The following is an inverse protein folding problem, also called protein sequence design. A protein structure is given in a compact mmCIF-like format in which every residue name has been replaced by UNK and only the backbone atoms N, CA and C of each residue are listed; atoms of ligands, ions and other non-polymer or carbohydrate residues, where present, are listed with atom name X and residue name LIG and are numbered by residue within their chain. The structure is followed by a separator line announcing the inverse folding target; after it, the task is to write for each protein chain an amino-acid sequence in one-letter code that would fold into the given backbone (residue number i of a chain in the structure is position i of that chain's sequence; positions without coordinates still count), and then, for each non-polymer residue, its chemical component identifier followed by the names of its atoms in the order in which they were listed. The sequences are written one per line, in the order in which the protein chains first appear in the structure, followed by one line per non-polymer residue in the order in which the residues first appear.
data_IF_152189856581
#
_entry.id   IF_152189856581
#
_cell.length_a   1.000
_cell.length_b   1.000
_cell.length_c   1.000
_cell.angle_alpha   90.00
_cell.angle_beta   90.00
_cell.angle_gamma   90.00
#
_symmetry.space_group_name_H-M   'P 1'
#
loop_
_entity.id
_entity.type
_entity.pdbx_description
1 polymer ?
#
# COMPACT_ATOMS: atom_id res chain seq x y z
N UNK A 1 37.42 -7.51 -8.51
CA UNK A 1 37.23 -6.60 -9.36
C UNK A 1 36.13 -5.84 -9.58
N UNK A 2 36.28 -4.37 -8.99
CA UNK A 2 35.11 -3.79 -9.03
C UNK A 2 34.30 -3.62 -10.03
N UNK A 3 32.75 -4.00 -9.60
CA UNK A 3 31.87 -4.25 -10.45
C UNK A 3 31.28 -2.57 -10.86
N UNK A 4 30.78 -2.37 -12.10
CA UNK A 4 30.59 -0.70 -13.04
C UNK A 4 29.23 -0.83 -12.04
N UNK A 5 28.92 0.52 -11.80
CA UNK A 5 27.63 0.39 -10.66
C UNK A 5 26.76 1.28 -11.49
N UNK A 6 25.27 1.52 -11.91
CA UNK A 6 24.61 2.01 -12.18
C UNK A 6 23.63 2.79 -11.19
N UNK A 7 23.61 3.90 -10.30
CA UNK A 7 22.99 4.44 -9.95
C UNK A 7 21.41 5.21 -10.56
N UNK A 8 20.39 4.76 -10.06
CA UNK A 8 19.08 5.23 -11.02
C UNK A 8 18.13 5.62 -9.63
N UNK A 9 16.98 6.33 -10.62
CA UNK A 9 16.23 6.86 -9.62
C UNK A 9 15.16 7.61 -11.07
N UNK A 10 13.62 7.49 -10.94
CA UNK A 10 12.61 7.36 -11.39
C UNK A 10 11.56 8.31 -11.13
N UNK A 11 11.63 9.50 -11.66
CA UNK A 11 10.30 10.11 -11.53
C UNK A 11 9.09 10.21 -12.51
N UNK A 12 8.04 9.27 -11.84
CA UNK A 12 6.65 9.11 -12.57
C UNK A 12 5.66 9.36 -12.70
N UNK A 13 4.65 9.84 -13.59
CA UNK A 13 2.96 10.05 -13.16
C UNK A 13 2.12 8.79 -12.92
N UNK A 14 1.47 8.78 -12.47
CA UNK A 14 0.04 7.69 -12.36
C UNK A 14 -1.24 8.73 -12.45
N UNK A 15 -2.21 8.03 -13.17
CA UNK A 15 -3.74 8.09 -12.31
C UNK A 15 -4.04 7.61 -10.97
N UNK A 16 -3.23 6.39 -11.19
CA UNK A 16 -3.54 5.60 -10.22
C UNK A 16 -2.71 5.38 -8.90
N UNK A 17 -3.03 5.98 -7.81
CA UNK A 17 -2.34 6.20 -6.94
C UNK A 17 -1.19 4.99 -6.35
N UNK A 18 -0.15 5.69 -5.73
CA UNK A 18 0.99 4.98 -5.44
C UNK A 18 0.61 4.00 -4.14
N UNK A 19 -0.35 4.38 -2.91
CA UNK A 19 -1.02 3.70 -2.16
C UNK A 19 -1.46 2.50 -2.37
N UNK A 20 -2.36 2.33 -3.88
CA UNK A 20 -2.80 1.04 -3.83
C UNK A 20 -1.88 0.08 -4.55
N UNK A 21 -0.54 0.00 -4.74
CA UNK A 21 0.33 -0.52 -4.41
C UNK A 21 1.13 0.06 -5.60
N UNK A 22 2.53 -0.44 -5.22
CA UNK A 22 3.85 -0.09 -7.04
C UNK A 22 3.32 -1.18 -8.08
N UNK A 23 2.88 -2.40 -8.01
CA UNK A 23 2.48 -3.39 -9.08
C UNK A 23 1.66 -2.56 -10.16
N UNK A 24 0.23 -1.94 -9.33
CA UNK A 24 -1.01 -1.64 -10.13
C UNK A 24 -0.62 -0.18 -10.44
N UNK A 25 0.17 0.47 -9.40
CA UNK A 25 0.71 2.22 -10.21
C UNK A 25 1.56 1.86 -11.37
N UNK A 26 2.39 1.00 -11.31
CA UNK A 26 3.30 1.03 -12.64
C UNK A 26 2.95 0.66 -14.08
N UNK A 27 1.23 -0.55 -13.67
CA UNK A 27 1.22 -1.26 -15.22
C UNK A 27 0.09 0.32 -15.72
N UNK A 28 -0.37 1.51 -14.85
CA UNK A 28 -0.17 2.80 -15.73
C UNK A 28 0.63 3.98 -15.59
N UNK A 29 2.17 3.67 -14.77
CA UNK A 29 2.53 4.60 -14.92
C UNK A 29 3.94 5.07 -16.12
N UNK A 30 3.86 6.58 -16.48
CA UNK A 30 5.10 7.32 -17.72
C UNK A 30 6.04 7.69 -17.00
N UNK A 31 7.26 7.22 -17.19
CA UNK A 31 8.45 7.76 -16.58
C UNK A 31 8.73 9.09 -17.70
N UNK A 32 8.74 10.67 -16.34
CA UNK A 32 8.84 11.33 -16.94
C UNK A 32 10.07 11.80 -16.89
N UNK A 33 10.82 11.89 -15.67
CA UNK A 33 12.45 11.83 -15.51
C UNK A 33 13.32 10.34 -14.97
N UNK A 34 14.43 10.64 -15.59
CA UNK A 34 15.14 8.87 -15.56
C UNK A 34 16.54 9.92 -14.61
N UNK A 35 16.86 10.17 -13.52
CA UNK A 35 17.94 10.72 -12.97
C UNK A 35 18.99 9.29 -12.61
N UNK A 36 20.42 9.53 -13.00
CA UNK A 36 21.31 8.05 -13.04
C UNK A 36 22.48 8.74 -13.16
N UNK A 37 23.62 7.75 -12.62
CA UNK A 37 24.97 7.98 -12.72
C UNK A 37 25.55 6.89 -13.14
N UNK A 38 26.86 6.78 -13.61
CA UNK A 38 27.98 5.53 -13.88
C UNK A 38 28.73 5.93 -12.50
N UNK A 39 28.93 5.08 -11.72
CA UNK A 39 30.17 4.79 -10.86
C UNK A 39 29.94 6.64 -9.67
N UNK A 40 31.04 6.95 -9.56
CA UNK A 40 30.92 7.99 -9.17
C UNK A 40 31.10 9.75 -10.05
N UNK A 41 30.67 9.21 -11.41
CA UNK A 41 30.68 10.28 -12.36
C UNK A 41 29.22 10.81 -11.99
N UNK A 42 29.62 12.36 -12.58
CA UNK A 42 28.41 13.38 -11.95
C UNK A 42 27.34 13.02 -12.70
N UNK A 43 26.27 13.49 -11.93
CA UNK A 43 24.58 12.57 -12.10
C UNK A 43 24.01 13.58 -13.16
N UNK A 44 23.11 12.63 -14.06
CA UNK A 44 22.59 13.41 -15.21
C UNK A 44 20.93 13.13 -15.17
N UNK A 45 20.17 13.87 -15.52
CA UNK A 45 19.10 13.42 -15.46
C UNK A 45 18.74 13.35 -17.11
N UNK A 46 17.80 12.31 -18.10
CA UNK A 46 17.06 12.32 -18.73
C UNK A 46 15.69 12.87 -18.95
N UNK A 47 15.05 13.70 -19.20
CA UNK A 47 14.38 14.29 -19.61
C UNK A 47 13.59 13.31 -20.57
N UNK A 48 12.72 12.54 -20.27
CA UNK A 48 11.59 11.28 -21.56
C UNK A 48 10.77 12.21 -22.06
N UNK A 49 9.89 12.80 -21.35
CA UNK A 49 9.18 13.61 -21.91
C UNK A 49 9.46 14.34 -23.33
N UNK A 50 10.94 14.62 -23.20
CA UNK A 50 11.48 16.09 -24.06
C UNK A 50 11.29 15.38 -25.78
N UNK A 51 11.37 14.06 -25.84
CA UNK A 51 11.67 13.34 -26.93
C UNK A 51 12.78 13.25 -27.60
N UNK A 52 13.98 13.65 -27.04
CA UNK A 52 15.44 13.06 -26.86
C UNK A 52 15.31 11.75 -26.62
N UNK A 53 16.36 11.16 -27.28
CA UNK A 53 16.74 9.08 -27.29
C UNK A 53 17.35 9.35 -25.82
N UNK A 54 16.95 8.28 -25.43
CA UNK A 54 17.99 7.94 -24.25
C UNK A 54 19.41 7.62 -24.41
N UNK A 55 19.72 8.90 -23.75
CA UNK A 55 21.59 8.70 -23.63
C UNK A 55 22.26 7.19 -24.06
N UNK A 56 23.11 7.17 -24.44
CA UNK A 56 24.05 5.75 -25.20
C UNK A 56 24.28 5.52 -23.71
N UNK A 57 25.08 6.11 -23.05
CA UNK A 57 25.81 5.48 -21.41
C UNK A 57 25.01 4.83 -20.56
N UNK A 58 23.66 6.06 -21.01
CA UNK A 58 22.17 5.05 -19.61
C UNK A 58 21.93 3.57 -20.31
N UNK A 59 21.96 3.84 -22.13
CA UNK A 59 21.29 2.83 -22.31
C UNK A 59 22.47 1.23 -22.48
N UNK A 60 23.67 1.59 -22.67
CA UNK A 60 24.80 0.78 -22.89
C UNK A 60 24.53 0.10 -21.33
N UNK A 61 25.04 0.80 -20.10
CA UNK A 61 24.99 0.44 -18.99
C UNK A 61 23.35 -0.21 -18.26
N UNK A 62 22.07 -0.15 -18.78
CA UNK A 62 21.05 -1.28 -18.52
C UNK A 62 20.96 -2.05 -18.83
N UNK A 63 21.89 -2.39 -20.56
CA UNK A 63 21.83 -3.05 -21.25
C UNK A 63 22.91 -4.51 -20.96
N UNK A 64 24.34 -4.34 -20.22
CA UNK A 64 25.15 -4.85 -19.76
C UNK A 64 24.82 -6.02 -18.57
N UNK A 65 25.01 -7.05 -18.48
CA UNK A 65 24.64 -7.64 -17.64
C UNK A 65 26.13 -7.85 -16.25
N UNK A 66 26.91 -7.46 -16.67
CA UNK A 66 28.04 -7.16 -15.64
C UNK A 66 28.04 -5.78 -14.72
N UNK A 67 27.02 -5.12 -15.00
CA UNK A 67 26.53 -3.61 -14.18
C UNK A 67 25.44 -4.02 -13.21
N UNK A 68 26.07 -3.63 -11.97
CA UNK A 68 24.85 -3.61 -10.58
C UNK A 68 24.33 -2.36 -10.82
N UNK A 69 22.64 -2.26 -10.75
CA UNK A 69 22.17 -1.17 -10.58
C UNK A 69 21.62 -0.79 -9.17
N UNK A 70 21.54 -0.11 -8.46
CA UNK A 70 21.16 0.37 -7.53
C UNK A 70 20.54 1.55 -7.74
N UNK A 71 19.30 1.34 -7.07
CA UNK A 71 17.93 2.94 -6.46
C UNK A 71 18.12 2.40 -4.85
N UNK A 72 17.13 3.22 -4.71
CA UNK A 72 16.42 3.48 -2.72
C UNK A 72 15.30 2.78 -3.11
N UNK A 73 14.41 2.00 -2.28
CA UNK A 73 13.05 1.26 -2.65
C UNK A 73 12.93 0.80 -4.26
N UNK A 74 14.16 0.46 -4.81
CA UNK A 74 14.25 -0.43 -5.90
C UNK A 74 13.17 -1.31 -6.52
N UNK A 75 11.94 -1.90 -5.09
CA UNK A 75 11.02 -2.28 -5.53
C UNK A 75 10.18 -1.57 -6.55
N UNK A 76 9.98 -0.41 -6.49
CA UNK A 76 9.62 1.09 -7.26
C UNK A 76 10.26 0.67 -8.67
N UNK A 77 11.30 1.45 -9.09
CA UNK A 77 12.35 1.74 -10.12
C UNK A 77 12.51 0.42 -11.09
N UNK A 78 12.33 -0.78 -10.12
CA UNK A 78 12.62 -1.90 -10.54
C UNK A 78 10.83 -2.69 -11.81
N UNK A 79 10.30 -2.22 -10.89
CA UNK A 79 8.46 -2.68 -11.37
C UNK A 79 8.57 -1.77 -12.28
N UNK A 80 8.36 -0.29 -12.04
CA UNK A 80 8.08 0.31 -13.04
C UNK A 80 8.83 0.69 -14.69
N UNK A 81 10.07 0.00 -14.45
CA UNK A 81 10.72 -0.55 -15.61
C UNK A 81 10.72 -2.14 -16.64
N UNK A 82 10.32 -2.87 -15.41
CA UNK A 82 9.97 -3.94 -15.65
C UNK A 82 8.76 -3.58 -17.04
N UNK A 83 7.46 -2.93 -16.76
CA UNK A 83 6.62 -2.50 -17.43
C UNK A 83 7.11 -1.54 -19.05
N UNK A 84 7.90 -1.36 -18.96
CA UNK A 84 8.58 -0.30 -20.43
C UNK A 84 9.40 -1.68 -21.24
N UNK A 85 9.34 -2.35 -20.39
CA UNK A 85 9.95 -3.91 -21.41
C UNK A 85 11.33 -3.88 -20.80
N UNK A 86 11.74 -3.34 -19.99
CA UNK A 86 13.52 -3.15 -19.56
C UNK A 86 13.11 -4.32 -18.10
N UNK A 87 13.46 -5.29 -18.40
CA UNK A 87 13.73 -6.78 -17.30
C UNK A 87 15.10 -6.89 -17.17
N UNK A 88 15.54 -6.20 -16.14
CA UNK A 88 17.22 -6.57 -15.31
C UNK A 88 16.87 -8.17 -14.34
N UNK A 89 17.88 -8.81 -14.81
CA UNK A 89 17.78 -9.91 -13.41
C UNK A 89 17.98 -9.32 -12.40
N UNK A 90 17.12 -10.29 -11.27
CA UNK A 90 17.35 -9.47 -9.77
C UNK A 90 18.36 -9.75 -9.09
N UNK A 91 19.38 -10.65 -9.30
CA UNK A 91 20.84 -10.60 -8.88
C UNK A 91 21.65 -9.18 -8.97
N UNK A 92 21.61 -8.38 -10.32
CA UNK A 92 21.94 -7.33 -10.38
C UNK A 92 21.88 -6.19 -9.95
N UNK A 93 20.28 -6.35 -9.14
CA UNK A 93 19.77 -5.29 -8.14
C UNK A 93 20.51 -4.89 -6.62
N UNK A 94 20.33 -3.75 -6.23
CA UNK A 94 20.62 -3.60 -4.84
C UNK A 94 19.72 -1.98 -4.49
N UNK A 95 19.85 -2.09 -3.51
CA UNK A 95 18.73 -1.28 -2.67
C UNK A 95 19.34 -0.77 -0.85
N UNK A 96 19.08 0.86 -1.43
CA UNK A 96 19.94 1.20 -0.09
C UNK A 96 18.87 1.41 1.08
N UNK A 97 17.81 1.45 0.81
CA UNK A 97 16.34 0.97 1.73
C UNK A 97 17.03 -0.39 2.44
N UNK A 98 16.95 -1.30 1.47
CA UNK A 98 17.00 -2.61 2.29
C UNK A 98 18.46 -2.73 3.03
N UNK A 99 19.86 -2.28 2.49
CA UNK A 99 20.88 -1.93 3.02
C UNK A 99 20.76 -1.49 4.52
N UNK A 100 19.63 -0.36 4.84
CA UNK A 100 19.13 -0.05 5.96
C UNK A 100 18.67 -0.92 6.72
N UNK A 101 17.51 -1.13 6.04
CA UNK A 101 16.87 -1.96 7.03
C UNK A 101 17.09 -3.38 7.51
N UNK A 102 18.32 -4.24 6.65
CA UNK A 102 19.19 -5.03 7.35
C UNK A 102 19.75 -4.34 8.65
N UNK A 103 20.10 -3.26 9.07
CA UNK A 103 20.75 -2.85 10.19
C UNK A 103 19.81 -2.12 11.13
N UNK A 104 18.51 -2.81 11.23
CA UNK A 104 17.72 -1.89 12.10
C UNK A 104 17.64 -0.27 11.84
N UNK A 105 17.86 0.16 10.32
CA UNK A 105 17.88 1.13 10.62
C UNK A 105 16.57 1.91 10.00
N UNK A 106 15.98 2.63 9.67
CA UNK A 106 14.79 3.30 8.83
C UNK A 106 14.86 3.40 7.71
N UNK A 107 14.04 3.19 6.95
CA UNK A 107 13.89 3.23 5.31
C UNK A 107 13.86 4.07 4.66
N UNK A 108 13.52 5.47 4.89
CA UNK A 108 13.23 6.38 4.22
C UNK A 108 14.53 7.00 3.77
N UNK A 109 14.75 7.73 2.54
CA UNK A 109 16.09 8.77 2.45
C UNK A 109 16.72 9.72 3.53
N UNK A 110 15.12 10.43 3.62
CA UNK A 110 15.27 11.95 4.23
C UNK A 110 16.48 11.10 5.48
N UNK A 111 14.91 9.87 6.19
CA UNK A 111 15.69 9.48 7.45
C UNK A 111 16.76 9.18 8.06
N UNK A 112 17.42 8.93 6.83
CA UNK A 112 19.07 8.43 6.99
C UNK A 112 19.95 9.34 6.78
N UNK A 113 19.42 10.16 5.96
CA UNK A 113 20.26 11.70 5.78
C UNK A 113 20.59 12.34 7.19
N UNK A 114 18.87 12.48 7.77
CA UNK A 114 19.04 12.97 9.42
C UNK A 114 20.15 11.69 10.24
N UNK A 115 19.97 10.85 10.26
CA UNK A 115 20.59 10.11 11.33
C UNK A 115 22.29 10.44 10.98
N UNK A 116 22.23 10.05 9.71
CA UNK A 116 24.02 9.90 9.02
C UNK A 116 24.84 11.37 8.97
N UNK A 117 24.33 12.35 9.75
CA UNK A 117 24.52 13.78 9.77
C UNK A 117 24.90 14.27 8.06
N UNK A 118 24.14 13.76 7.16
CA UNK A 118 24.17 13.97 5.62
C UNK A 118 23.45 15.12 5.35
N UNK A 119 24.28 16.45 5.18
CA UNK A 119 23.26 17.64 4.96
C UNK A 119 22.45 17.49 4.52
N UNK A 120 21.11 18.05 4.33
CA UNK A 120 19.91 17.87 3.90
C UNK A 120 19.40 19.46 3.93
N UNK A 121 19.29 20.00 3.01
CA UNK A 121 18.94 21.04 3.21
C UNK A 121 17.18 21.15 2.90
N UNK A 122 16.52 21.22 4.39
CA UNK A 122 15.40 21.08 4.79
C UNK A 122 14.55 22.21 3.83
N UNK A 123 14.88 22.97 3.41
CA UNK A 123 14.07 23.68 2.36
C UNK A 123 14.16 23.04 1.15
N UNK A 124 14.84 22.74 0.58
CA UNK A 124 14.99 21.10 -1.01
C UNK A 124 14.06 20.57 -0.68
N UNK A 125 13.79 19.44 0.88
CA UNK A 125 13.24 18.27 0.65
C UNK A 125 11.85 19.17 0.86
N UNK A 126 11.21 20.07 1.22
CA UNK A 126 9.39 20.38 0.83
C UNK A 126 8.99 21.27 -0.22
N UNK A 127 10.54 21.54 -1.03
CA UNK A 127 9.90 22.00 -2.16
C UNK A 127 9.84 21.00 -3.50
N UNK A 128 10.68 19.69 -2.91
CA UNK A 128 10.41 18.30 -3.63
C UNK A 128 9.37 17.85 -3.39
N UNK A 129 9.05 17.80 -2.20
CA UNK A 129 7.94 17.11 -2.09
C UNK A 129 6.52 17.75 -3.19
N UNK A 130 6.40 19.39 -2.81
CA UNK A 130 5.51 20.10 -3.41
C UNK A 130 5.96 19.53 -5.17
N UNK A 131 6.65 19.44 -5.77
CA UNK A 131 7.09 19.19 -7.03
C UNK A 131 6.68 18.09 -7.31
N UNK A 132 6.76 16.91 -6.65
CA UNK A 132 6.06 15.20 -6.79
C UNK A 132 4.56 15.27 -6.63
N UNK A 133 3.70 16.32 -5.58
CA UNK A 133 2.47 16.79 -5.82
C UNK A 133 2.05 17.39 -7.43
N UNK A 134 2.99 18.12 -7.46
CA UNK A 134 2.43 18.73 -8.96
C UNK A 134 2.37 18.13 -9.95
N UNK A 135 3.77 17.28 -10.09
CA UNK A 135 3.67 16.04 -10.99
C UNK A 135 3.73 14.94 -11.25
N UNK A 136 3.72 14.07 -9.88
CA UNK A 136 3.25 12.57 -10.35
C UNK A 136 2.04 12.20 -9.96
N UNK A 137 1.17 13.09 -9.97
CA UNK A 137 0.08 12.34 -9.78
C UNK A 137 -1.07 13.53 -10.20
N UNK A 138 -2.04 13.32 -10.61
CA UNK A 138 -3.49 14.13 -10.64
C UNK A 138 -3.68 14.92 -9.67
N UNK A 139 -3.56 16.17 -10.35
CA UNK A 139 -4.12 17.94 -9.41
C UNK A 139 -5.48 17.56 -8.84
N UNK A 140 -6.03 18.35 -8.39
CA UNK A 140 -7.39 18.22 -7.13
C UNK A 140 -7.98 18.97 -8.55
N UNK A 141 -9.56 17.84 -8.24
CA UNK A 141 -10.65 17.96 -9.26
C UNK A 141 -11.38 19.16 -9.88
N UNK A 142 -10.97 20.47 -8.43
CA UNK A 142 -11.28 21.74 -8.38
C UNK A 142 -10.28 22.11 -9.61
N UNK A 143 -9.21 22.32 -10.28
CA UNK A 143 -9.08 22.24 -11.44
C UNK A 143 -9.04 22.08 -12.76
N UNK A 144 -8.54 23.40 -13.82
CA UNK A 144 -8.53 23.18 -15.12
C UNK A 144 -7.73 22.27 -15.30
N UNK A 145 -7.03 22.58 -15.30
CA UNK A 145 -5.86 21.67 -15.50
C UNK A 145 -5.28 20.33 -14.73
N UNK A 146 -5.70 19.67 -15.25
CA UNK A 146 -5.38 17.81 -14.36
C UNK A 146 -3.96 17.38 -14.17
N UNK A 147 -3.18 17.78 -15.12
CA UNK A 147 -1.79 17.27 -15.26
C UNK A 147 -0.75 18.13 -15.36
N UNK A 148 -0.09 18.60 -14.67
CA UNK A 148 0.79 19.32 -14.95
C UNK A 148 2.39 19.05 -16.08
N UNK A 149 2.61 19.88 -16.84
CA UNK A 149 3.59 19.03 -17.57
C UNK A 149 4.75 20.50 -17.53
N UNK A 150 5.84 19.92 -18.20
CA UNK A 150 7.21 21.02 -19.07
C UNK A 150 6.00 21.94 -19.85
N UNK A 151 5.61 21.81 -20.64
CA UNK A 151 4.37 23.14 -20.86
C UNK A 151 3.63 24.15 -20.40
N UNK A 152 3.32 23.34 -19.06
CA UNK A 152 2.09 24.23 -18.44
C UNK A 152 2.69 24.89 -17.32
N UNK A 153 3.99 24.04 -16.83
CA UNK A 153 4.55 24.45 -15.67
C UNK A 153 5.74 24.52 -15.89
N UNK A 154 6.43 25.19 -16.80
CA UNK A 154 7.99 25.34 -17.14
C UNK A 154 9.14 25.75 -16.22
N UNK A 155 8.96 26.54 -15.51
CA UNK A 155 9.73 26.85 -14.45
C UNK A 155 9.88 26.04 -13.15
N UNK A 156 8.77 24.99 -12.61
CA UNK A 156 8.70 24.34 -11.98
C UNK A 156 9.43 23.08 -12.30
N UNK A 157 8.93 23.02 -13.47
CA UNK A 157 10.10 21.91 -14.72
C UNK A 157 11.20 21.45 -14.18
N UNK A 158 11.34 22.63 -14.44
CA UNK A 158 13.67 22.80 -15.00
C UNK A 158 14.01 22.56 -13.14
N UNK A 159 12.67 23.42 -11.89
CA UNK A 159 13.37 23.04 -10.57
C UNK A 159 13.20 21.07 -10.16
N UNK A 160 12.21 20.42 -11.20
CA UNK A 160 12.10 19.18 -10.68
C UNK A 160 12.75 18.29 -11.75
N UNK A 161 13.35 18.63 -12.48
CA UNK A 161 14.93 18.09 -13.27
C UNK A 161 15.84 18.39 -12.13
N UNK A 162 15.94 19.62 -11.49
CA UNK A 162 17.28 19.76 -10.91
C UNK A 162 17.16 18.92 -9.76
N UNK A 163 16.14 18.97 -8.94
CA UNK A 163 15.60 17.49 -7.84
C UNK A 163 15.76 16.64 -8.22
N UNK A 164 15.15 15.78 -9.12
CA UNK A 164 15.55 14.75 -9.77
C UNK A 164 17.17 14.27 -9.21
N UNK A 165 18.02 14.92 -9.43
CA UNK A 165 19.42 14.24 -9.41
C UNK A 165 19.81 14.38 -8.15
N UNK A 166 19.53 15.01 -7.03
CA UNK A 166 19.61 15.28 -5.58
C UNK A 166 19.87 13.97 -5.00
N UNK A 167 19.02 12.89 -5.30
CA UNK A 167 18.58 11.53 -4.50
C UNK A 167 19.06 10.89 -5.03
N UNK A 168 20.22 10.72 -6.16
CA UNK A 168 21.74 9.63 -6.65
C UNK A 168 22.21 10.19 -5.30
N UNK A 169 22.90 11.57 -5.50
CA UNK A 169 23.97 11.97 -4.53
C UNK A 169 23.56 11.60 -3.18
N UNK A 170 22.56 11.63 -2.10
CA UNK A 170 22.18 11.44 -1.11
C UNK A 170 22.32 9.95 -1.28
N UNK A 171 21.97 8.70 -1.97
CA UNK A 171 21.88 7.31 -2.13
C UNK A 171 23.58 7.28 -2.13
N UNK A 172 24.50 7.58 -2.92
CA UNK A 172 25.90 7.37 -2.85
C UNK A 172 26.56 7.42 -1.23
N UNK A 173 25.91 8.75 -0.60
CA UNK A 173 26.65 8.61 0.52
C UNK A 173 26.29 7.80 1.15
N UNK A 174 24.90 7.84 1.49
CA UNK A 174 24.37 7.09 2.36
C UNK A 174 25.02 5.57 2.46
N UNK A 175 24.86 4.80 0.79
CA UNK A 175 25.25 3.72 1.02
C UNK A 175 26.93 3.50 1.61
N UNK A 176 27.93 4.55 0.83
CA UNK A 176 29.44 4.71 1.52
C UNK A 176 29.15 4.70 3.35
N UNK A 177 28.11 5.26 3.81
CA UNK A 177 28.22 5.17 5.15
C UNK A 177 27.70 4.07 5.53
N UNK A 178 26.51 3.50 4.98
CA UNK A 178 26.26 2.54 5.86
C UNK A 178 27.01 1.17 6.13
N UNK A 179 26.80 0.85 6.80
CA UNK A 179 27.07 -0.53 6.95
C UNK A 179 26.83 -1.73 5.91
N UNK A 180 27.90 -2.68 5.93
CA UNK A 180 27.68 -3.86 4.63
C UNK A 180 27.69 -5.16 5.17
N UNK A 181 27.32 -5.54 6.46
CA UNK A 181 27.95 -7.23 6.62
C UNK A 181 27.09 -7.68 7.15
N UNK A 182 25.50 -7.40 6.91
CA UNK A 182 24.24 -7.37 6.81
C UNK A 182 23.68 -7.64 5.94
N UNK A 183 24.35 -7.03 4.89
CA UNK A 183 23.76 -6.78 3.35
C UNK A 183 24.66 -7.45 1.80
N UNK A 184 25.15 -8.75 2.49
CA UNK A 184 26.21 -9.16 1.87
C UNK A 184 25.05 -11.30 1.52
N UNK A 185 25.58 -11.78 1.01
CA UNK A 185 25.32 -13.36 1.30
C UNK A 185 24.01 -13.69 1.64
N UNK A 186 23.54 -14.43 2.31
CA UNK A 186 22.52 -15.20 2.89
C UNK A 186 21.30 -13.84 3.23
N UNK A 187 21.67 -13.11 3.43
CA UNK A 187 20.61 -11.72 3.91
C UNK A 187 19.99 -10.88 2.23
N UNK A 188 20.99 -10.92 1.44
CA UNK A 188 21.17 -10.13 0.35
C UNK A 188 20.40 -11.31 -0.74
N UNK A 189 20.65 -12.23 -0.37
CA UNK A 189 19.84 -13.92 -0.93
C UNK A 189 18.33 -13.58 -0.89
N UNK A 190 18.19 -13.77 0.33
CA UNK A 190 17.04 -13.79 1.52
C UNK A 190 16.02 -12.53 0.72
N UNK A 191 16.65 -11.32 0.62
CA UNK A 191 15.86 -9.98 0.09
C UNK A 191 15.73 -10.30 -1.68
N UNK A 192 16.79 -10.89 -2.05
CA UNK A 192 16.35 -11.42 -3.50
C UNK A 192 14.78 -12.29 -3.74
N UNK A 193 14.72 -12.93 -3.14
CA UNK A 193 13.77 -14.13 -2.83
C UNK A 193 12.83 -13.43 -1.97
N UNK A 194 12.55 -12.23 -1.39
CA UNK A 194 11.48 -11.41 -1.29
C UNK A 194 10.99 -10.97 -2.31
N UNK A 195 11.90 -10.19 -3.15
CA UNK A 195 11.41 -9.69 -4.39
C UNK A 195 10.86 -10.65 -5.55
N UNK A 196 11.62 -11.38 -5.70
CA UNK A 196 10.84 -13.04 -6.60
C UNK A 196 9.46 -13.46 -6.02
N UNK A 197 9.58 -13.56 -4.89
CA UNK A 197 7.87 -13.86 -4.00
C UNK A 197 6.98 -12.67 -4.92
N UNK A 198 7.51 -11.10 -4.51
CA UNK A 198 6.09 -9.89 -4.39
C UNK A 198 6.44 -10.03 -6.16
N UNK A 199 6.90 -10.04 -7.10
CA UNK A 199 7.00 -9.84 -8.37
C UNK A 199 5.89 -11.00 -8.83
N UNK A 200 6.27 -12.22 -7.96
CA UNK A 200 4.86 -13.20 -8.71
C UNK A 200 3.67 -13.30 -8.42
N UNK A 201 3.84 -12.33 -6.59
CA UNK A 201 2.21 -12.23 -6.55
C UNK A 201 1.45 -13.66 -6.39
N UNK A 202 0.22 -13.47 -5.66
CA UNK A 202 -1.08 -14.49 -6.01
C UNK A 202 -2.10 -13.98 -6.87
N UNK A 203 -2.98 -15.17 -7.24
CA UNK A 203 -3.98 -15.37 -8.11
C UNK A 203 -5.51 -14.57 -7.17
N UNK A 204 -5.90 -13.84 -7.38
CA UNK A 204 -6.70 -13.08 -6.20
C UNK A 204 -8.00 -13.83 -7.04
N UNK A 205 -9.51 -14.26 -6.24
CA UNK A 205 -10.58 -14.35 -6.77
C UNK A 205 -10.93 -12.95 -6.45
N UNK A 206 -11.45 -12.05 -7.35
CA UNK A 206 -11.57 -10.77 -7.67
C UNK A 206 -13.46 -11.02 -7.92
N UNK A 207 -13.76 -11.69 -8.13
CA UNK A 207 -15.36 -11.99 -8.06
C UNK A 207 -15.61 -12.09 -7.13
N UNK A 208 -15.31 -12.91 -5.94
CA UNK A 208 -15.32 -13.30 -4.23
C UNK A 208 -15.50 -11.57 -4.21
N UNK A 209 -14.19 -11.00 -3.74
CA UNK A 209 -13.87 -9.49 -3.41
C UNK A 209 -15.08 -8.79 -3.18
N UNK A 210 -15.29 -8.71 -5.16
CA UNK A 210 -15.99 -7.47 -5.95
C UNK A 210 -17.34 -7.71 -5.15
N UNK A 211 -18.07 -9.32 -4.99
CA UNK A 211 -19.71 -9.40 -4.50
C UNK A 211 -19.39 -9.63 -2.79
N UNK A 212 -18.20 -9.70 -2.25
CA UNK A 212 -18.71 -9.33 -0.75
C UNK A 212 -18.40 -7.42 -0.68
N UNK A 213 -17.67 -7.32 -1.32
CA UNK A 213 -17.59 -5.36 -1.39
C UNK A 213 -19.48 -5.12 -1.26
N UNK A 214 -19.86 -5.52 -2.26
CA UNK A 214 -21.26 -4.99 -2.56
C UNK A 214 -22.26 -5.97 -1.45
N UNK A 215 -21.90 -6.82 -1.03
CA UNK A 215 -22.80 -7.42 -0.26
C UNK A 215 -22.74 -6.78 1.31
N UNK A 216 -21.27 -6.29 1.73
CA UNK A 216 -20.95 -5.39 2.89
C UNK A 216 -21.66 -4.49 2.66
N UNK A 217 -21.62 -3.54 1.54
CA UNK A 217 -22.28 -2.03 1.56
C UNK A 217 -23.80 -2.29 1.60
N UNK A 218 -24.77 -3.30 1.13
CA UNK A 218 -26.09 -3.31 1.59
C UNK A 218 -26.30 -3.44 2.91
N UNK A 219 -25.39 -4.47 3.54
CA UNK A 219 -25.37 -4.69 5.00
C UNK A 219 -25.34 -3.64 5.98
N UNK A 220 -24.62 -2.54 5.76
CA UNK A 220 -24.59 -1.79 6.49
C UNK A 220 -25.13 -0.15 6.04
N UNK A 221 -26.12 -0.44 5.30
CA UNK A 221 -27.54 0.41 4.95
C UNK A 221 -28.60 -0.36 5.60
N UNK A 222 -28.60 -1.33 5.75
CA UNK A 222 -29.64 -2.08 6.14
C UNK A 222 -29.37 -2.29 7.97
N UNK A 223 -28.08 -2.33 8.65
CA UNK A 223 -27.98 -2.02 9.77
C UNK A 223 -28.16 -0.37 10.20
N UNK A 224 -27.78 0.42 9.20
CA UNK A 224 -27.70 1.72 9.54
C UNK A 224 -29.16 2.73 9.86
N UNK A 225 -30.63 1.98 8.84
CA UNK A 225 -32.31 1.87 9.02
C UNK A 225 -32.47 1.42 10.14
N UNK A 226 -31.83 -0.03 10.62
CA UNK A 226 -32.39 -0.53 11.96
C UNK A 226 -31.42 0.03 12.93
N UNK A 227 -30.72 1.15 12.87
CA UNK A 227 -29.95 1.26 13.82
C UNK A 227 -31.43 2.89 14.29
N UNK A 228 -31.56 3.34 12.91
CA UNK A 228 -32.65 4.63 12.76
C UNK A 228 -33.56 4.54 13.86
N UNK A 229 -34.08 3.37 12.97
CA UNK A 229 -35.25 2.59 13.75
C UNK A 229 -35.61 2.94 15.39
N UNK A 230 -34.15 1.82 15.51
CA UNK A 230 -34.14 1.29 17.32
C UNK A 230 -33.66 2.76 18.24
N UNK A 231 -33.47 3.75 17.47
CA UNK A 231 -32.99 5.43 18.13
C UNK A 231 -33.82 6.11 17.69
N UNK A 232 -35.17 6.46 16.85
CA UNK A 232 -35.87 7.15 16.80
C UNK A 232 -35.42 8.26 15.89
N UNK A 233 -33.84 7.88 15.15
CA UNK A 233 -33.32 8.70 14.43
C UNK A 233 -32.52 9.73 15.05
N UNK A 234 -32.08 9.63 16.15
CA UNK A 234 -31.13 10.22 17.02
C UNK A 234 -29.56 9.78 16.26
N UNK A 235 -29.61 8.41 16.01
CA UNK A 235 -28.27 7.80 15.97
C UNK A 235 -28.03 7.54 14.14
N UNK A 236 -27.63 8.10 13.64
CA UNK A 236 -27.84 7.79 11.88
C UNK A 236 -27.37 6.42 11.42
N UNK A 237 -26.32 5.62 12.32
CA UNK A 237 -25.10 5.08 11.77
C UNK A 237 -24.53 4.09 13.69
N UNK A 238 -24.70 3.02 13.49
CA UNK A 238 -24.33 2.25 14.98
C UNK A 238 -22.54 2.64 15.02
N UNK A 239 -22.15 2.71 13.90
CA UNK A 239 -20.73 3.55 13.50
C UNK A 239 -20.45 5.09 14.55
N UNK A 240 -21.15 5.61 14.89
CA UNK A 240 -21.17 6.99 15.57
C UNK A 240 -21.09 6.63 16.91
N UNK A 241 -19.92 6.61 17.27
CA UNK A 241 -19.81 6.25 18.84
C UNK A 241 -20.10 7.01 19.84
N UNK A 242 -19.88 8.44 19.85
CA UNK A 242 -20.43 9.74 20.31
C UNK A 242 -22.23 9.62 20.39
N UNK A 243 -22.64 9.31 19.37
CA UNK A 243 -24.13 9.64 18.79
C UNK A 243 -24.40 8.09 20.07
N UNK A 244 -24.11 6.98 19.59
CA UNK A 244 -24.54 5.72 20.47
C UNK A 244 -24.38 5.77 21.73
N UNK A 245 -23.17 6.43 22.12
CA UNK A 245 -23.06 6.62 23.66
C UNK A 245 -24.40 7.69 24.33
N UNK A 246 -24.46 8.38 23.34
CA UNK A 246 -25.15 9.57 24.12
C UNK A 246 -26.61 9.03 23.97
N UNK A 247 -26.98 8.25 23.54
CA UNK A 247 -28.51 7.41 22.78
C UNK A 247 -28.48 6.48 24.33
N UNK A 248 -27.93 5.69 24.39
CA UNK A 248 -27.67 4.83 25.53
C UNK A 248 -28.12 5.47 26.72
N UNK A 249 -26.79 6.26 27.18
CA UNK A 249 -27.42 6.87 28.08
C UNK A 249 -28.56 7.99 28.52
N UNK A 250 -29.01 7.85 27.64
CA UNK A 250 -29.92 8.80 28.29
C UNK A 250 -31.85 8.18 27.74
N UNK A 251 -31.34 7.03 26.86
CA UNK A 251 -32.73 6.23 26.27
C UNK A 251 -32.81 5.19 27.59
N UNK A 252 -31.80 4.89 27.72
CA UNK A 252 -31.64 2.99 28.76
C UNK A 252 -31.11 3.39 30.60
N UNK A 253 -30.41 4.56 30.49
CA UNK A 253 -29.81 5.08 32.10
C UNK A 253 -27.97 4.31 32.00
N UNK A 254 -27.99 3.50 30.86
CA UNK A 254 -26.68 2.53 31.39
C UNK A 254 -25.30 3.86 30.65
N UNK A 255 -24.67 3.61 31.60
CA UNK A 255 -23.25 4.30 31.15
C UNK A 255 -22.00 3.15 30.29
N UNK A 256 -21.46 3.25 29.23
CA UNK A 256 -20.30 2.66 29.01
C UNK A 256 -18.94 2.96 28.79
N UNK A 257 -18.18 2.21 29.43
CA UNK A 257 -16.81 2.78 29.48
C UNK A 257 -16.13 3.19 27.79
N UNK A 258 -16.60 2.25 27.20
CA UNK A 258 -16.48 2.30 25.49
C UNK A 258 -17.09 2.07 25.07
N UNK A 259 -16.90 1.51 23.43
CA UNK A 259 -17.29 1.03 22.20
C UNK A 259 -16.66 -0.05 21.86
N UNK A 260 -15.30 -1.03 22.66
CA UNK A 260 -14.70 -1.68 22.19
C UNK A 260 -15.77 -3.21 22.59
N UNK A 261 -14.72 -3.89 21.68
CA UNK A 261 -15.51 -5.20 21.35
C UNK A 261 -15.78 -6.13 22.44
N UNK A 262 -14.85 -6.11 23.02
CA UNK A 262 -15.04 -7.19 24.65
C UNK A 262 -15.88 -6.58 25.20
N UNK A 263 -16.02 -5.22 25.54
CA UNK A 263 -17.08 -3.99 26.72
C UNK A 263 -18.35 -4.60 25.67
N UNK A 264 -18.39 -4.71 24.79
CA UNK A 264 -19.89 -4.99 24.02
C UNK A 264 -20.17 -6.25 24.16
N UNK A 265 -19.51 -7.12 24.04
CA UNK A 265 -19.75 -8.98 23.94
C UNK A 265 -20.54 -9.07 25.47
N UNK A 266 -19.31 -8.34 26.22
CA UNK A 266 -19.69 -8.60 27.88
C UNK A 266 -20.79 -8.02 28.59
N UNK A 267 -21.40 -7.22 27.60
CA UNK A 267 -22.90 -6.63 27.99
C UNK A 267 -23.53 -7.00 27.33
N UNK A 268 -23.72 -7.45 25.75
CA UNK A 268 -24.67 -8.29 25.26
C UNK A 268 -25.09 -9.36 26.08
N UNK A 269 -23.68 -9.99 26.52
CA UNK A 269 -24.09 -11.40 27.71
C UNK A 269 -24.64 -11.32 29.05
N UNK A 270 -24.98 -9.77 29.22
CA UNK A 270 -25.08 -9.43 30.93
C UNK A 270 -27.21 -9.47 30.45
N UNK A 271 -27.59 -10.78 31.51
CA UNK A 271 -28.98 -11.05 31.25
C UNK A 271 -30.00 -10.00 31.68
N UNK A 272 -29.38 -8.88 32.68
CA UNK A 272 -29.92 -7.94 33.14
C UNK A 272 -30.08 -6.69 32.41
N UNK A 273 -29.05 -6.49 31.40
CA UNK A 273 -29.47 -5.70 30.06
C UNK A 273 -30.61 -5.65 29.18
N UNK A 274 -31.37 -4.48 29.03
CA UNK A 274 -32.55 -4.41 28.30
C UNK A 274 -32.71 -5.23 27.11
N UNK A 275 -33.13 -5.84 26.77
CA UNK A 275 -33.14 -6.76 25.31
C UNK A 275 -32.59 -5.88 23.89
N UNK A 276 -33.68 -4.80 24.19
CA UNK A 276 -33.50 -3.55 22.95
C UNK A 276 -32.33 -2.83 23.01
N UNK A 277 -31.68 -2.84 23.67
CA UNK A 277 -30.23 -2.31 23.96
C UNK A 277 -29.20 -3.53 23.64
N UNK A 278 -29.54 -4.98 24.18
CA UNK A 278 -28.17 -5.91 23.52
C UNK A 278 -28.65 -5.84 22.39
N UNK A 279 -29.56 -6.00 21.59
CA UNK A 279 -29.68 -6.15 20.38
C UNK A 279 -29.07 -4.65 19.64
N UNK A 280 -28.97 -3.35 19.78
CA UNK A 280 -28.67 -2.29 19.47
C UNK A 280 -26.80 -2.35 19.09
N UNK A 281 -26.59 -2.60 20.39
CA UNK A 281 -24.95 -3.31 20.93
C UNK A 281 -24.42 -4.78 19.91
N UNK A 282 -24.90 -5.22 19.47
CA UNK A 282 -25.01 -6.54 18.70
C UNK A 282 -25.29 -5.75 16.74
N UNK A 283 -25.94 -4.68 16.43
CA UNK A 283 -25.93 -4.26 15.12
C UNK A 283 -24.50 -3.17 15.41
N UNK A 284 -24.22 -2.54 16.42
CA UNK A 284 -23.07 -1.92 16.39
C UNK A 284 -21.60 -2.95 16.56
N UNK A 285 -21.83 -4.12 16.62
CA UNK A 285 -20.61 -5.21 16.72
C UNK A 285 -20.85 -5.36 15.19
N UNK A 286 -21.64 -6.05 14.87
CA UNK A 286 -21.40 -6.23 13.16
C UNK A 286 -20.88 -4.87 12.34
N UNK A 287 -21.81 -3.77 12.43
CA UNK A 287 -21.71 -2.74 11.35
C UNK A 287 -20.18 -2.01 11.42
N UNK A 288 -19.13 -2.60 12.89
CA UNK A 288 -17.99 -2.32 12.90
C UNK A 288 -16.73 -3.16 12.56
N UNK A 289 -17.27 -4.32 11.86
CA UNK A 289 -16.22 -4.81 11.22
C UNK A 289 -15.68 -4.74 10.11
N UNK A 290 -14.12 -5.32 10.19
CA UNK A 290 -13.36 -3.99 9.52
C UNK A 290 -12.83 -5.60 8.10
N UNK A 291 -14.05 -6.10 7.66
CA UNK A 291 -13.71 -6.86 6.59
C UNK A 291 -13.54 -6.74 5.23
N UNK A 292 -14.49 -5.55 4.76
CA UNK A 292 -14.62 -4.73 3.76
C UNK A 292 -13.12 -3.90 3.72
N UNK A 293 -12.42 -3.94 4.48
CA UNK A 293 -10.97 -2.89 4.23
C UNK A 293 -10.31 -3.56 3.34
N UNK A 294 -10.38 -5.15 3.38
CA UNK A 294 -9.56 -6.33 3.23
C UNK A 294 -9.54 -6.44 1.43
N UNK A 295 -10.84 -6.58 1.56
CA UNK A 295 -11.49 -6.66 -0.10
C UNK A 295 -11.16 -5.85 -1.06
N UNK A 296 -11.43 -4.09 -0.37
CA UNK A 296 -10.88 -3.10 -0.97
C UNK A 296 -9.64 -2.36 -1.07
N UNK A 297 -8.88 -3.27 -0.41
CA UNK A 297 -7.60 -3.29 -0.51
C UNK A 297 -7.08 -3.72 -1.15
N UNK A 298 -7.63 -5.29 -1.55
CA UNK A 298 -7.38 -6.56 -3.15
C UNK A 298 -7.60 -5.99 -4.37
N UNK A 299 -9.02 -4.85 -4.27
CA UNK A 299 -9.70 -4.45 -5.73
C UNK A 299 -8.78 -3.12 -5.67
N UNK A 300 -8.09 -2.74 -5.13
CA UNK A 300 -7.43 -1.78 -5.56
C UNK A 300 -6.30 -1.78 -5.75
N UNK A 301 -5.65 -3.22 -5.42
CA UNK A 301 -3.93 -3.31 -5.92
C UNK A 301 -3.70 -4.53 -6.71
N UNK A 302 -4.87 -5.32 -6.89
CA UNK A 302 -4.56 -6.78 -8.00
C UNK A 302 -4.21 -5.66 -9.04
N UNK A 303 -3.22 -6.60 -10.48
CA UNK A 303 -3.13 -6.27 -11.84
C UNK A 303 -4.20 -6.79 -12.01
N UNK A 304 -3.75 -6.25 -13.54
CA UNK A 304 -4.73 -6.39 -14.52
C UNK A 304 -4.79 -7.85 -15.06
N UNK A 305 -3.88 -8.76 -14.80
CA UNK A 305 -3.68 -10.15 -15.06
C UNK A 305 -4.56 -10.80 -13.77
N UNK A 306 -5.37 -9.87 -12.57
CA UNK A 306 -5.41 -11.11 -11.86
C UNK A 306 -4.77 -11.01 -10.69
N UNK A 307 -3.53 -10.67 -10.37
CA UNK A 307 -2.81 -11.49 -9.37
C UNK A 307 -2.28 -9.58 -8.54
N UNK A 308 -2.42 -10.19 -7.32
CA UNK A 308 -2.07 -9.32 -6.35
C UNK A 308 -0.39 -9.42 -5.52
N UNK A 309 0.48 -8.24 -5.61
CA UNK A 309 1.78 -8.16 -5.91
C UNK A 309 1.98 -7.36 -4.49
N UNK A 310 4.01 -7.17 -4.27
CA UNK A 310 4.20 -6.41 -3.29
C UNK A 310 3.28 -6.79 -1.88
N UNK A 311 2.91 -7.85 -1.45
CA UNK A 311 2.15 -7.57 -0.33
C UNK A 311 2.95 -7.96 0.98
N UNK A 312 4.34 -8.39 0.72
CA UNK A 312 5.53 -8.85 1.78
C UNK A 312 6.72 -7.54 1.56
N UNK A 313 6.53 -7.06 2.90
CA UNK A 313 8.36 -6.36 2.82
C UNK A 313 9.36 -6.98 3.46
N UNK A 314 10.71 -7.35 2.86
CA UNK A 314 12.00 -7.66 3.52
C UNK A 314 12.46 -6.96 4.48
N UNK A 315 12.75 -7.25 5.73
CA UNK A 315 13.29 -6.71 7.19
C UNK A 315 12.22 -5.44 7.36
N UNK A 316 10.67 -5.93 7.43
CA UNK A 316 9.35 -4.64 7.57
C UNK A 316 9.39 -4.21 9.03
N UNK A 317 9.87 -5.12 9.65
CA UNK A 317 9.79 -5.15 11.47
C UNK A 317 10.89 -5.08 11.94
N UNK A 318 11.62 -3.47 12.05
CA UNK A 318 12.80 -2.99 12.01
C UNK A 318 13.84 -3.40 13.30
N UNK A 319 12.94 -3.94 14.48
CA UNK A 319 13.54 -4.15 15.78
C UNK A 319 13.87 -5.69 15.28
N UNK A 320 13.09 -6.68 14.79
CA UNK A 320 13.19 -8.06 14.74
C UNK A 320 13.97 -8.36 13.58
N UNK A 321 13.95 -7.77 12.61
CA UNK A 321 13.86 -8.01 10.99
C UNK A 321 13.16 -9.11 10.27
N UNK A 322 12.00 -9.02 10.84
CA UNK A 322 10.72 -10.33 10.19
C UNK A 322 10.44 -9.51 9.02
N UNK A 323 9.81 -10.19 8.09
CA UNK A 323 8.83 -9.78 7.19
C UNK A 323 7.55 -9.24 7.32
N UNK A 324 7.03 -8.08 6.89
CA UNK A 324 5.78 -7.05 7.17
C UNK A 324 5.14 -7.36 6.33
N UNK A 325 3.59 -7.45 6.34
CA UNK A 325 2.59 -7.44 5.39
C UNK A 325 2.77 -5.63 4.93
N UNK A 326 2.25 -5.75 3.58
CA UNK A 326 1.19 -4.63 2.95
C UNK A 326 0.31 -4.77 2.28
N UNK A 327 -0.19 -3.54 2.46
CA UNK A 327 -1.01 -3.46 1.43
C UNK A 327 -2.18 -4.43 2.08
N UNK A 328 -2.85 -5.56 1.39
CA UNK A 328 -3.71 -6.66 2.06
C UNK A 328 -3.27 -7.09 2.85
N UNK A 329 -1.96 -7.32 3.27
CA UNK A 329 -1.40 -7.52 4.69
C UNK A 329 -1.69 -9.21 4.74
N UNK A 330 -1.14 -10.25 4.04
CA UNK A 330 -1.55 -11.48 4.29
C UNK A 330 -1.30 -12.36 5.47
N UNK A 331 -0.52 -12.04 6.33
CA UNK A 331 0.09 -12.27 7.24
C UNK A 331 -0.73 -11.79 8.64
N UNK A 332 -1.88 -11.00 8.26
CA UNK A 332 -3.06 -10.30 9.23
C UNK A 332 -4.28 -10.71 8.84
N UNK A 333 -4.91 -11.73 8.47
CA UNK A 333 -6.00 -12.01 7.92
C UNK A 333 -6.67 -12.80 9.17
N UNK A 334 -8.28 -12.26 9.48
CA UNK A 334 -8.98 -12.53 10.50
C UNK A 334 -9.21 -14.17 10.35
N UNK A 335 -8.66 -14.52 11.47
CA UNK A 335 -9.26 -16.12 11.58
C UNK A 335 -10.59 -16.24 11.54
N UNK A 336 -11.06 -17.18 10.44
CA UNK A 336 -11.96 -17.88 10.05
C UNK A 336 -13.23 -18.54 11.34
N UNK A 337 -14.84 -17.54 11.71
CA UNK A 337 -15.24 -18.20 12.97
C UNK A 337 -16.25 -19.04 12.55
N UNK A 338 -16.59 -19.43 11.02
CA UNK A 338 -17.64 -20.31 10.16
C UNK A 338 -16.60 -21.65 10.08
N UNK A 339 -17.41 -23.02 10.16
CA UNK A 339 -16.82 -24.12 9.72
C UNK A 339 -16.75 -23.98 8.02
N UNK A 340 -15.68 -24.47 7.87
CA UNK A 340 -15.49 -24.87 6.36
C UNK A 340 -16.02 -24.83 5.25
N UNK A 341 -17.37 -25.59 5.54
CA UNK A 341 -18.23 -26.25 4.89
C UNK A 341 -19.58 -24.98 4.61
N UNK A 342 -19.83 -24.35 5.26
CA UNK A 342 -20.29 -22.85 5.87
C UNK A 342 -19.60 -21.97 4.77
N UNK A 343 -18.30 -21.71 4.68
CA UNK A 343 -17.14 -20.77 3.92
C UNK A 343 -17.79 -21.03 2.69
N UNK A 344 -17.58 -21.86 2.35
CA UNK A 344 -17.71 -22.70 0.92
C UNK A 344 -18.79 -22.45 0.50
N UNK A 345 -20.11 -22.87 0.94
CA UNK A 345 -21.52 -22.28 0.09
C UNK A 345 -21.45 -21.17 0.38
N UNK A 346 -21.41 -20.23 1.38
CA UNK A 346 -21.26 -18.75 1.61
C UNK A 346 -20.07 -17.79 0.21
N UNK A 347 -19.38 -18.44 -0.16
CA UNK A 347 -18.42 -17.85 -1.40
C UNK A 347 -19.64 -18.14 -2.25
N UNK A 348 -20.19 -19.14 -2.63
CA UNK A 348 -20.99 -19.09 -3.76
C UNK A 348 -22.29 -18.25 -3.97
N UNK A 349 -22.52 -18.38 -2.53
CA UNK A 349 -23.97 -17.59 -2.18
C UNK A 349 -23.61 -15.63 -2.43
N UNK A 350 -22.14 -15.28 -1.96
CA UNK A 350 -21.92 -14.19 -2.20
C UNK A 350 -21.66 -13.64 -3.75
N UNK A 351 -21.18 -15.34 -4.49
CA UNK A 351 -20.95 -14.85 -5.97
C UNK A 351 -22.36 -14.57 -6.51
N UNK A 352 -23.19 -15.49 -6.12
CA UNK A 352 -24.68 -15.27 -6.72
C UNK A 352 -25.64 -14.51 -6.51
N UNK A 353 -24.82 -13.19 -5.18
CA UNK A 353 -26.01 -12.30 -4.66
C UNK A 353 -26.64 -12.76 -4.23
N UNK A 354 -26.78 -13.74 -3.63
CA UNK A 354 -28.35 -14.08 -2.85
C UNK A 354 -27.43 -14.87 -1.03
N UNK A 355 -26.67 -14.30 -0.76
CA UNK A 355 -25.83 -14.31 0.81
C UNK A 355 -27.22 -14.03 1.69
N UNK A 356 -27.80 -13.33 1.90
CA UNK A 356 -28.78 -12.44 2.73
C UNK A 356 -29.79 -13.60 2.93
N UNK A 357 -30.03 -14.26 1.79
CA UNK A 357 -31.14 -15.28 2.12
C UNK A 357 -31.10 -16.63 2.78
N UNK A 358 -29.47 -16.71 3.19
CA UNK A 358 -29.08 -18.09 3.28
C UNK A 358 -28.28 -17.74 4.73
N UNK A 359 -28.25 -16.54 5.32
CA UNK A 359 -27.37 -16.39 6.61
C UNK A 359 -27.53 -14.94 6.56
N UNK A 360 -27.87 -14.90 8.28
CA UNK A 360 -28.39 -13.59 9.09
C UNK A 360 -27.46 -12.66 9.43
N UNK A 361 -25.71 -13.24 9.55
CA UNK A 361 -24.75 -12.12 9.46
C UNK A 361 -23.50 -12.33 8.25
N UNK A 362 -24.24 -11.39 7.70
CA UNK A 362 -23.03 -10.84 6.09
C UNK A 362 -22.20 -10.76 6.87
N UNK A 363 -21.69 -10.33 8.01
CA UNK A 363 -20.94 -9.25 8.37
C UNK A 363 -19.76 -10.12 8.57
N UNK A 364 -20.08 -11.20 9.60
CA UNK A 364 -19.24 -12.68 10.18
C UNK A 364 -18.99 -13.54 8.69
N UNK A 365 -19.78 -13.92 7.78
CA UNK A 365 -20.09 -14.59 7.00
C UNK A 365 -18.72 -13.53 6.00
N UNK A 366 -18.55 -12.17 5.42
CA UNK A 366 -17.56 -12.03 4.35
C UNK A 366 -16.34 -11.74 5.64
N UNK A 367 -16.01 -11.88 6.79
CA UNK A 367 -15.24 -11.79 7.59
C UNK A 367 -14.32 -13.40 7.27
N UNK A 368 -15.34 -14.71 7.48
CA UNK A 368 -14.84 -15.32 7.57
C UNK A 368 -14.21 -15.77 5.79
N UNK A 369 -14.97 -15.76 5.00
CA UNK A 369 -14.72 -15.34 3.63
C UNK A 369 -13.36 -14.92 2.96
N UNK A 370 -12.62 -14.17 3.90
CA UNK A 370 -11.69 -13.13 3.28
C UNK A 370 -10.22 -13.85 2.84
N UNK A 371 -10.28 -15.53 3.41
CA UNK A 371 -9.39 -16.23 2.91
C UNK A 371 -9.65 -16.61 1.88
N UNK A 372 -10.76 -16.61 1.51
CA UNK A 372 -10.93 -17.38 0.16
C UNK A 372 -10.87 -16.53 -1.14
N UNK A 373 -10.59 -15.49 -0.95
CA UNK A 373 -9.83 -14.65 -1.90
C UNK A 373 -8.45 -15.45 -2.90
N UNK A 374 -7.60 -15.75 -1.72
CA UNK A 374 -6.58 -16.54 -2.12
C UNK A 374 -7.27 -17.34 -3.08
N UNK A 375 -6.82 -17.70 -4.68
CA UNK A 375 -6.88 -19.19 -5.41
C UNK A 375 -5.56 -19.66 -5.24
N UNK A 376 -5.82 -20.88 -5.17
CA UNK A 376 -4.46 -21.63 -4.92
C UNK A 376 -3.84 -22.05 -6.15
#
# INVERSE_FOLDING_TARGET
MNNTTLWLDLETYSEIPIRNGTHAYAEHAEIMLFAWAVNNNPVQVWDVTSGNAMPETLRQALNNPDVILFAHNSHFDRTVLNHTGFKAELSRWRDTMVQALTHGLPGALGALCDVLGISADKAKDKEGKALIQLFCKPRPKNVSIRRATSQTHPEEWQRFIAYAGLDIEAMREVHKRLPKWNYQGDELALWHRDQQINDRGVCMDVDLAKSAIEAVEQEQKLLAKRTQEMTDGEVQAATQRDAMLKHITSAFGVILPDMQKSTLERRIADPDLPAPLRELLSIRLQASTTSTSKYKALMNGVSEDGRLRGTLQFCGASRTGRWAGRLFQPQNLPRPTLPQDVIDTGIEALKAGCADLLYDDIMQLTSSTVRGVNRQ
#
